data_IF_593632526458
#
_entry.id   IF_593632526458
#
_cell.length_a   1.000
_cell.length_b   1.000
_cell.length_c   1.000
_cell.angle_alpha   90.00
_cell.angle_beta   90.00
_cell.angle_gamma   90.00
#
_symmetry.space_group_name_H-M   'P 1'
#
loop_
_entity.id
_entity.type
_entity.pdbx_description
1 polymer ?
#
# COMPACT_ATOMS: atom_id res chain seq x y z
N UNK A 1 -11.59 -8.28 -12.87
CA UNK A 1 -11.37 -9.17 -13.85
C UNK A 1 -10.92 -8.61 -14.91
N UNK A 2 -11.66 -7.65 -15.34
CA UNK A 2 -11.08 -7.11 -16.84
C UNK A 2 -9.55 -6.37 -16.89
N UNK A 3 -9.05 -5.59 -15.77
CA UNK A 3 -8.31 -5.26 -16.24
C UNK A 3 -7.05 -5.83 -15.95
N UNK A 4 -6.77 -6.85 -14.78
CA UNK A 4 -5.96 -7.74 -15.02
C UNK A 4 -5.57 -8.26 -15.96
N UNK A 5 -6.60 -9.40 -16.75
CA UNK A 5 -6.80 -10.00 -17.97
C UNK A 5 -6.33 -8.73 -18.87
N UNK A 6 -6.53 -7.35 -19.06
CA UNK A 6 -5.74 -6.07 -20.10
C UNK A 6 -4.13 -6.35 -19.89
N UNK A 7 -4.16 -5.91 -18.95
CA UNK A 7 -2.69 -6.12 -18.55
C UNK A 7 -1.77 -7.41 -18.96
N UNK A 8 -2.47 -8.78 -18.66
CA UNK A 8 -2.38 -10.00 -19.20
C UNK A 8 -2.18 -10.27 -20.87
N UNK A 9 -3.21 -9.66 -21.75
CA UNK A 9 -3.33 -9.33 -23.43
C UNK A 9 -2.27 -8.40 -23.67
N UNK A 10 -1.85 -6.98 -22.88
CA UNK A 10 -0.83 -6.61 -23.32
C UNK A 10 0.83 -6.96 -22.90
N UNK A 11 0.60 -7.96 -22.48
CA UNK A 11 2.07 -8.71 -22.27
C UNK A 11 2.69 -8.56 -20.94
N UNK A 12 2.11 -8.37 -20.44
CA UNK A 12 2.71 -8.63 -18.42
C UNK A 12 2.31 -9.91 -18.15
N UNK A 13 3.50 -10.82 -18.03
CA UNK A 13 3.12 -12.50 -18.03
C UNK A 13 3.34 -12.37 -16.51
N UNK A 14 4.13 -11.51 -15.84
CA UNK A 14 3.88 -11.89 -14.49
C UNK A 14 4.02 -10.82 -13.44
N UNK A 15 3.88 -10.54 -12.18
CA UNK A 15 3.82 -9.39 -11.46
C UNK A 15 4.34 -9.53 -10.08
N UNK A 16 5.46 -9.55 -9.50
CA UNK A 16 6.78 -9.41 -8.43
C UNK A 16 5.93 -9.57 -7.22
N UNK A 17 4.71 -8.24 -7.18
CA UNK A 17 4.14 -8.72 -5.97
C UNK A 17 2.92 -7.17 -5.76
N UNK A 18 1.72 -8.15 -6.05
CA UNK A 18 0.28 -7.00 -5.56
C UNK A 18 0.18 -6.47 -4.47
N UNK A 19 0.20 -5.07 -4.02
CA UNK A 19 0.06 -4.82 -3.05
C UNK A 19 -1.21 -4.26 -3.06
N UNK A 20 -2.21 -4.55 -1.76
CA UNK A 20 -3.41 -4.00 -2.01
C UNK A 20 -4.25 -3.54 -0.54
N UNK A 21 -5.10 -2.75 -0.65
CA UNK A 21 -5.67 -2.22 0.44
C UNK A 21 -6.96 -2.58 0.90
N UNK A 22 -7.06 -4.52 0.92
CA UNK A 22 -7.69 -5.61 1.93
C UNK A 22 -9.43 -5.44 0.86
N UNK A 23 -9.51 -4.57 -0.46
CA UNK A 23 -10.68 -5.04 -1.36
C UNK A 23 -11.37 -6.25 -0.92
N UNK A 24 -12.17 -6.89 -0.77
CA UNK A 24 -12.64 -8.07 -0.72
C UNK A 24 -12.64 -8.79 -2.07
N UNK A 25 -12.60 -9.83 -2.35
CA UNK A 25 -12.48 -10.64 -3.84
C UNK A 25 -11.51 -10.08 -4.88
N UNK A 26 -10.57 -9.22 -4.49
CA UNK A 26 -9.60 -8.63 -4.77
C UNK A 26 -7.82 -10.02 -4.83
N UNK A 27 -7.65 -10.52 -3.88
CA UNK A 27 -6.48 -11.36 -3.96
C UNK A 27 -7.17 -12.60 -4.77
N UNK A 28 -8.43 -12.76 -4.88
CA UNK A 28 -8.96 -14.11 -6.11
C UNK A 28 -8.70 -13.56 -7.19
N UNK A 29 -8.85 -12.73 -7.66
CA UNK A 29 -9.16 -12.17 -9.25
C UNK A 29 -7.58 -12.05 -9.57
N UNK A 30 -6.52 -11.95 -8.66
CA UNK A 30 -5.30 -11.25 -8.88
C UNK A 30 -4.52 -12.87 -8.84
N UNK A 31 -5.31 -14.21 -7.96
CA UNK A 31 -4.85 -15.57 -7.96
C UNK A 31 -5.19 -15.96 -9.23
N UNK A 32 -6.31 -15.45 -9.74
CA UNK A 32 -6.90 -16.17 -11.34
C UNK A 32 -6.34 -15.99 -12.53
N UNK A 33 -5.47 -14.81 -12.53
CA UNK A 33 -5.29 -14.23 -13.77
C UNK A 33 -3.62 -14.61 -13.42
N UNK A 34 -3.00 -14.47 -12.66
CA UNK A 34 -1.91 -14.34 -11.72
C UNK A 34 -1.06 -15.31 -10.61
N UNK A 35 -1.35 -16.39 -10.92
CA UNK A 35 -1.22 -17.46 -9.88
C UNK A 35 -0.12 -18.10 -8.79
N UNK A 36 1.05 -17.69 -9.63
CA UNK A 36 2.40 -17.10 -8.85
C UNK A 36 2.86 -15.71 -8.06
N UNK A 37 1.56 -14.85 -8.31
CA UNK A 37 1.90 -13.03 -7.64
C UNK A 37 1.47 -13.36 -6.07
N UNK A 38 2.41 -13.07 -5.32
CA UNK A 38 1.94 -12.70 -4.06
C UNK A 38 1.52 -11.86 -3.73
N UNK A 39 0.29 -12.08 -3.30
CA UNK A 39 -0.18 -10.55 -2.81
C UNK A 39 -0.04 -10.45 -1.15
N UNK A 40 -0.06 -8.81 -1.12
CA UNK A 40 0.78 -7.97 0.12
C UNK A 40 -0.63 -6.96 0.86
N UNK A 41 -0.77 -6.92 1.96
CA UNK A 41 -1.92 -6.31 2.57
C UNK A 41 -1.22 -5.05 1.92
N UNK A 42 -1.75 -3.84 1.86
CA UNK A 42 -0.81 -2.85 2.09
C UNK A 42 -0.80 -2.14 3.29
N UNK A 43 0.35 -1.74 4.04
CA UNK A 43 0.94 -1.62 5.66
C UNK A 43 0.07 -0.40 5.88
N UNK A 44 0.43 0.85 5.06
CA UNK A 44 0.06 1.77 5.22
C UNK A 44 -1.26 2.19 5.37
N UNK A 45 -2.48 1.49 4.07
CA UNK A 45 -3.79 1.26 3.85
C UNK A 45 -4.41 0.85 5.19
N UNK A 46 -3.75 -0.39 5.74
CA UNK A 46 -4.21 -1.11 7.17
C UNK A 46 -4.17 0.03 8.06
N UNK A 47 -3.24 0.60 8.48
CA UNK A 47 -2.63 1.78 9.14
C UNK A 47 -3.62 3.02 9.02
N UNK A 48 -3.85 3.53 7.67
CA UNK A 48 -5.19 4.80 7.67
C UNK A 48 -6.55 4.23 7.19
N UNK A 49 -6.68 2.81 7.09
CA UNK A 49 -8.13 2.98 6.66
C UNK A 49 -8.59 2.11 7.68
N UNK A 50 -8.24 1.22 8.81
CA UNK A 50 -8.50 0.61 9.99
C UNK A 50 -8.64 1.79 11.11
N UNK A 51 -7.27 2.83 10.86
CA UNK A 51 -7.57 3.83 12.26
C UNK A 51 -8.21 5.20 11.69
N UNK A 52 -8.40 5.31 10.33
CA UNK A 52 -9.52 6.57 9.58
C UNK A 52 -10.73 5.95 9.55
N UNK A 53 -10.88 5.32 9.27
CA UNK A 53 -12.72 4.52 8.76
C UNK A 53 -13.21 4.30 9.93
N UNK A 54 -12.69 3.36 11.12
CA UNK A 54 -13.11 2.80 12.23
C UNK A 54 -12.76 2.93 13.03
N UNK A 55 -11.43 3.13 13.90
CA UNK A 55 -10.55 3.91 15.06
C UNK A 55 -10.45 4.94 14.78
N UNK A 56 -9.73 5.90 14.02
CA UNK A 56 -9.84 7.36 14.16
C UNK A 56 -10.58 8.04 15.20
N UNK A 57 -12.24 7.49 15.23
CA UNK A 57 -12.93 8.29 15.88
C UNK A 57 -12.94 7.66 17.08
N UNK A 58 -11.75 6.71 17.68
CA UNK A 58 -11.76 5.91 19.05
C UNK A 58 -9.74 6.67 19.20
N UNK A 59 -9.24 6.70 18.51
CA UNK A 59 -7.79 7.94 19.07
C UNK A 59 -7.49 8.73 19.12
N UNK A 60 -7.22 9.62 20.26
CA UNK A 60 -6.97 10.61 20.77
C UNK A 60 -6.00 11.09 19.46
N UNK A 61 -6.15 12.50 19.45
CA UNK A 61 -5.28 13.39 18.63
C UNK A 61 -3.66 13.35 19.19
N UNK A 62 -3.50 13.35 20.74
CA UNK A 62 -2.72 13.26 21.51
C UNK A 62 -1.64 11.72 21.46
N UNK A 63 -2.33 11.03 20.81
CA UNK A 63 -1.78 8.98 20.99
C UNK A 63 -1.48 8.95 19.32
N UNK A 64 -2.29 9.61 18.68
CA UNK A 64 -2.41 9.57 17.25
C UNK A 64 -1.05 9.44 16.64
N UNK A 65 -0.41 10.35 16.81
CA UNK A 65 1.24 10.92 16.66
C UNK A 65 2.48 9.47 17.09
N UNK A 66 2.18 9.26 18.63
CA UNK A 66 2.75 8.39 18.62
C UNK A 66 2.53 6.54 18.71
N UNK A 67 0.95 6.85 18.72
CA UNK A 67 0.81 5.23 18.28
C UNK A 67 1.26 4.90 16.43
N UNK A 68 1.20 5.89 15.54
CA UNK A 68 1.80 5.87 14.20
C UNK A 68 3.37 5.79 14.30
N UNK A 69 3.55 6.23 14.98
CA UNK A 69 5.52 5.97 15.25
C UNK A 69 5.55 4.98 15.69
N UNK A 70 4.99 4.04 16.60
CA UNK A 70 5.15 2.71 17.71
C UNK A 70 4.79 1.48 16.22
N UNK A 71 3.78 1.75 15.43
CA UNK A 71 3.53 1.01 14.17
C UNK A 71 4.35 1.46 13.33
N UNK A 72 5.08 2.40 13.51
CA UNK A 72 6.12 2.29 12.41
C UNK A 72 7.08 1.63 12.47
N UNK A 73 7.24 1.29 13.66
CA UNK A 73 8.29 0.92 13.79
C UNK A 73 8.45 -0.92 14.21
N UNK A 74 7.22 -1.41 13.88
CA UNK A 74 6.90 -2.39 13.53
C UNK A 74 7.07 -3.25 12.07
N UNK A 75 6.86 -2.20 11.25
CA UNK A 75 7.34 -2.32 9.67
C UNK A 75 8.55 -2.01 9.10
N UNK A 76 9.15 -1.18 9.54
CA UNK A 76 10.54 -1.19 9.61
C UNK A 76 11.77 -1.79 10.13
N UNK A 77 11.02 -2.72 10.74
CA UNK A 77 12.05 -3.98 11.41
C UNK A 77 13.15 -4.34 10.35
N UNK A 78 14.32 -4.84 10.68
CA UNK A 78 15.44 -5.35 10.16
C UNK A 78 14.98 -6.64 9.84
N UNK A 79 13.95 -7.82 10.19
CA UNK A 79 13.46 -8.90 10.15
C UNK A 79 12.14 -9.13 10.64
N UNK A 80 11.48 -10.46 10.36
CA UNK A 80 10.50 -11.10 11.17
C UNK A 80 10.17 -10.60 11.87
N UNK A 81 11.52 -11.46 12.98
CA UNK A 81 11.20 -11.61 14.05
C UNK A 81 11.53 -10.44 15.31
N UNK A 82 12.07 -9.72 14.64
CA UNK A 82 12.41 -7.67 15.35
C UNK A 82 10.95 -6.97 14.90
N UNK A 83 10.11 -7.16 13.91
CA UNK A 83 8.64 -7.16 13.63
C UNK A 83 7.64 -7.38 14.29
N UNK A 84 7.55 -8.67 14.72
CA UNK A 84 7.31 -9.26 16.01
C UNK A 84 7.08 -8.92 17.33
N UNK A 85 8.67 -9.13 17.71
CA UNK A 85 8.64 -8.09 18.88
C UNK A 85 8.06 -6.75 19.24
N UNK A 86 8.63 -6.24 18.09
CA UNK A 86 8.10 -4.43 18.16
C UNK A 86 6.19 -4.46 18.04
N UNK A 87 6.03 -5.54 17.89
CA UNK A 87 4.25 -5.85 17.72
C UNK A 87 3.78 -6.15 19.06
N UNK A 88 4.49 -7.18 19.55
CA UNK A 88 4.37 -7.53 21.24
C UNK A 88 4.40 -6.22 22.14
N UNK A 89 5.66 -5.35 22.22
CA UNK A 89 6.15 -4.06 22.62
C UNK A 89 4.83 -2.72 22.65
N UNK A 90 3.94 -3.24 20.91
CA UNK A 90 3.19 -2.29 20.91
C UNK A 90 2.21 -2.85 21.57
N UNK A 91 2.10 -3.92 21.27
CA UNK A 91 0.53 -4.75 22.43
C UNK A 91 0.66 -4.14 23.88
N UNK A 92 2.09 -4.61 25.02
CA UNK A 92 2.35 -3.81 25.85
C UNK A 92 1.52 -2.47 26.65
N UNK A 93 2.00 -1.71 25.15
CA UNK A 93 1.93 -0.08 25.49
C UNK A 93 0.29 0.45 25.55
N UNK A 94 -0.17 -0.59 24.18
CA UNK A 94 -1.23 0.38 23.41
C UNK A 94 -2.73 -0.50 24.06
N UNK A 95 -2.57 -1.88 24.00
CA UNK A 95 -3.70 -3.07 24.38
C UNK A 95 -4.62 -2.58 24.94
N UNK A 96 -4.24 -2.04 26.19
CA UNK A 96 -5.34 -1.45 27.57
C UNK A 96 -5.70 -0.16 26.89
N UNK A 97 -5.70 0.27 25.90
CA UNK A 97 -6.40 1.80 25.32
C UNK A 97 -7.07 1.44 24.08
N UNK A 98 -6.54 0.85 23.39
CA UNK A 98 -6.90 0.73 22.07
C UNK A 98 -6.66 -1.12 21.49
N UNK A 99 -6.96 -1.98 22.19
CA UNK A 99 -7.11 -3.17 21.86
C UNK A 99 -7.67 -4.11 20.39
N UNK A 100 -8.17 -3.13 20.23
CA UNK A 100 -8.84 -3.60 18.43
C UNK A 100 -7.66 -3.52 17.65
N UNK A 101 -6.98 -2.44 17.73
CA UNK A 101 -5.73 -2.48 16.99
C UNK A 101 -4.23 -3.32 16.89
N UNK A 102 -4.28 -4.10 17.98
CA UNK A 102 -3.53 -4.54 18.24
C UNK A 102 -4.28 -6.06 18.25
N UNK A 103 -5.52 -6.84 18.00
CA UNK A 103 -5.77 -7.77 18.06
C UNK A 103 -5.81 -7.64 16.47
N UNK A 104 -5.90 -6.45 15.65
CA UNK A 104 -6.52 -6.82 14.45
C UNK A 104 -4.44 -7.00 13.78
N UNK A 105 -3.53 -6.33 14.01
CA UNK A 105 -2.24 -6.76 13.72
C UNK A 105 -2.10 -8.40 14.26
N UNK A 106 -2.12 -8.66 14.77
CA UNK A 106 -2.20 -10.01 15.52
C UNK A 106 -3.06 -11.48 14.28
N UNK A 107 -4.23 -10.67 14.31
CA UNK A 107 -4.95 -11.47 13.13
C UNK A 107 -4.34 -11.92 11.93
N UNK A 108 -3.84 -10.83 11.28
CA UNK A 108 -3.36 -10.28 10.03
C UNK A 108 -2.00 -10.37 9.84
N UNK A 109 -1.37 -10.84 10.73
CA UNK A 109 0.42 -10.83 11.25
C UNK A 109 0.74 -11.57 9.51
N UNK A 110 0.39 -12.71 9.63
CA UNK A 110 0.84 -13.80 8.54
C UNK A 110 0.69 -12.77 7.06
N UNK A 111 -0.19 -12.10 7.07
CA UNK A 111 -0.81 -11.70 5.73
C UNK A 111 0.05 -10.40 5.94
N UNK A 112 0.72 -9.66 6.96
CA UNK A 112 1.47 -8.69 7.07
C UNK A 112 2.87 -8.77 7.06
N UNK A 113 3.85 -9.93 7.60
CA UNK A 113 4.86 -10.65 7.72
C UNK A 113 5.65 -10.52 6.63
N UNK A 114 4.69 -11.64 5.16
CA UNK A 114 5.28 -11.83 3.71
C UNK A 114 5.91 -10.94 3.31
N UNK A 115 5.93 -9.88 3.73
CA UNK A 115 6.80 -8.26 2.96
C UNK A 115 8.28 -8.87 3.34
N UNK A 116 8.70 -9.45 4.40
CA UNK A 116 10.05 -8.99 5.09
C UNK A 116 10.57 -10.59 4.15
N UNK A 117 9.97 -11.12 3.75
CA UNK A 117 11.33 -12.13 2.75
C UNK A 117 11.91 -11.43 1.68
N UNK A 118 11.59 -10.02 1.59
CA UNK A 118 12.39 -9.20 0.30
C UNK A 118 13.16 -8.23 0.86
N UNK A 119 14.03 -7.97 0.26
CA UNK A 119 15.18 -6.96 -0.07
C UNK A 119 14.66 -5.53 0.82
N UNK A 120 15.38 -5.04 1.68
CA UNK A 120 15.06 -3.69 2.33
C UNK A 120 14.40 -3.22 1.16
N UNK A 121 15.03 -2.37 -0.05
CA UNK A 121 14.79 -1.69 -1.18
C UNK A 121 13.42 -1.87 -1.69
N UNK A 122 12.93 -3.70 -1.61
CA UNK A 122 11.81 -4.02 -2.15
C UNK A 122 10.78 -3.33 -1.30
N UNK A 123 10.98 -3.74 0.24
CA UNK A 123 10.26 -3.33 1.20
C UNK A 123 9.61 -2.00 1.42
N UNK A 124 10.55 -1.16 1.13
CA UNK A 124 10.58 0.06 1.04
C UNK A 124 9.10 0.85 0.17
N UNK A 125 9.72 0.49 -1.17
CA UNK A 125 8.72 0.47 -2.39
C UNK A 125 7.26 0.12 -1.84
N UNK A 126 6.92 -1.33 -1.34
CA UNK A 126 5.65 -1.68 -1.22
C UNK A 126 5.22 -1.13 -0.04
N UNK A 127 6.10 -0.62 0.88
CA UNK A 127 5.82 0.19 2.18
C UNK A 127 5.51 1.50 1.87
N UNK A 128 5.71 2.31 0.64
CA UNK A 128 5.84 3.66 0.52
C UNK A 128 4.66 3.70 -0.66
N UNK A 129 2.94 3.92 -0.65
CA UNK A 129 2.24 4.51 -1.30
C UNK A 129 2.20 5.68 -2.09
N UNK A 130 3.45 5.66 -1.64
CA UNK A 130 3.53 7.33 -2.16
C UNK A 130 3.99 7.62 -3.85
N UNK A 131 4.04 6.52 -4.50
CA UNK A 131 4.00 6.66 -6.33
C UNK A 131 2.78 6.55 -6.44
N UNK A 132 1.82 5.96 -6.32
CA UNK A 132 0.67 5.97 -6.79
C UNK A 132 -0.63 7.39 -5.70
N UNK A 133 0.02 7.40 -4.64
CA UNK A 133 -0.53 8.66 -4.32
C UNK A 133 -0.04 10.15 -5.00
N UNK A 134 1.39 9.97 -5.22
CA UNK A 134 1.39 11.20 -5.98
C UNK A 134 0.84 11.14 -7.15
N UNK A 135 0.80 10.08 -8.15
CA UNK A 135 0.10 10.04 -9.33
C UNK A 135 -1.35 10.13 -9.35
N UNK A 136 -2.05 9.72 -8.23
CA UNK A 136 -3.50 10.02 -8.36
C UNK A 136 -3.72 11.63 -7.74
N UNK A 137 -3.01 12.29 -7.33
CA UNK A 137 -2.38 13.57 -6.78
C UNK A 137 -2.30 14.51 -8.27
N UNK A 138 -1.80 13.95 -8.91
CA UNK A 138 -1.14 14.41 -10.19
C UNK A 138 -2.66 14.40 -11.19
N UNK A 139 -3.70 13.20 -11.36
CA UNK A 139 -5.01 13.13 -11.59
C UNK A 139 -5.60 13.67 -11.39
N UNK A 140 -5.73 14.00 -9.92
CA UNK A 140 -6.75 15.60 -9.44
C UNK A 140 -6.74 16.38 -9.62
N UNK A 141 -4.78 16.76 -10.01
CA UNK A 141 -4.98 17.93 -10.14
C UNK A 141 -5.59 18.40 -11.48
N UNK A 142 -5.15 17.94 -12.46
CA UNK A 142 -6.25 18.20 -13.62
C UNK A 142 -7.58 17.84 -13.93
N UNK A 143 -7.97 17.07 -13.26
CA UNK A 143 -9.45 16.90 -13.04
C UNK A 143 -10.89 17.38 -12.10
N UNK A 144 -9.84 18.03 -11.30
CA UNK A 144 -10.58 18.35 -9.93
C UNK A 144 -10.88 20.07 -10.15
N UNK A 145 -10.17 20.83 -11.34
CA UNK A 145 -10.53 22.50 -11.64
C UNK A 145 -11.41 22.32 -13.06
N UNK A 146 -11.54 20.80 -13.91
CA UNK A 146 -12.97 20.90 -14.39
C UNK A 146 -14.08 20.30 -14.24
N UNK A 147 -15.25 21.04 -13.89
CA UNK A 147 -16.18 20.50 -13.48
C UNK A 147 -17.40 19.74 -14.45
N UNK A 148 -17.22 19.89 -15.95
CA UNK A 148 -17.95 19.33 -16.69
C UNK A 148 -16.70 19.02 -18.28
N UNK A 149 -16.66 17.87 -18.47
CA UNK A 149 -15.98 17.08 -19.56
C UNK A 149 -16.76 16.82 -20.80
N UNK A 150 -16.64 17.64 -21.46
CA UNK A 150 -17.38 17.34 -23.16
C UNK A 150 -17.38 16.26 -23.83
N UNK A 151 -16.31 15.19 -23.69
CA UNK A 151 -16.36 13.88 -23.81
C UNK A 151 -15.41 12.93 -23.46
N UNK A 152 -15.92 11.85 -23.35
CA UNK A 152 -15.17 10.70 -22.45
C UNK A 152 -13.48 10.78 -23.56
N UNK A 153 -12.94 10.48 -24.80
CA UNK A 153 -12.03 11.56 -25.08
C UNK A 153 -11.30 12.52 -24.66
N UNK A 154 -11.87 13.77 -24.38
CA UNK A 154 -10.93 14.51 -23.77
C UNK A 154 -10.67 14.31 -22.39
N UNK A 155 -11.25 13.43 -21.26
CA UNK A 155 -11.19 12.68 -20.15
C UNK A 155 -9.59 12.36 -20.83
N UNK A 156 -9.74 11.23 -21.41
CA UNK A 156 -8.45 10.69 -21.78
C UNK A 156 -7.82 10.50 -21.83
N UNK A 157 -7.29 11.82 -22.96
CA UNK A 157 -6.63 13.00 -23.32
C UNK A 157 -5.92 13.58 -22.53
N UNK A 158 -6.31 14.12 -21.25
CA UNK A 158 -5.53 14.24 -20.12
C UNK A 158 -4.99 14.09 -19.74
N UNK A 159 -6.25 12.77 -18.85
CA UNK A 159 -5.05 11.72 -17.99
C UNK A 159 -4.14 11.15 -18.36
N UNK A 160 -4.01 10.88 -20.09
CA UNK A 160 -2.64 10.52 -21.13
C UNK A 160 -1.70 11.40 -20.50
N UNK A 161 -1.67 12.64 -21.38
CA UNK A 161 -0.54 13.74 -20.78
C UNK A 161 -0.11 13.76 -19.12
N UNK A 162 -1.44 13.93 -18.09
CA UNK A 162 -0.88 13.99 -17.16
C UNK A 162 -0.16 12.76 -16.36
N UNK A 163 -0.27 11.73 -17.10
CA UNK A 163 0.12 10.63 -17.01
C UNK A 163 1.53 10.58 -17.45
N UNK A 164 1.34 10.74 -18.42
CA UNK A 164 2.90 11.04 -19.36
C UNK A 164 4.06 11.97 -18.39
N UNK A 165 3.27 13.16 -18.31
CA UNK A 165 4.44 14.06 -17.60
C UNK A 165 4.88 13.82 -15.97
N UNK A 166 4.40 12.77 -15.24
CA UNK A 166 4.36 11.94 -14.10
C UNK A 166 5.51 11.22 -15.01
N UNK A 167 5.17 10.45 -15.34
CA UNK A 167 5.77 9.24 -16.15
C UNK A 167 7.94 9.87 -16.32
N UNK A 168 7.79 10.87 -17.03
CA UNK A 168 9.02 11.58 -17.05
C UNK A 168 9.98 11.73 -15.75
N UNK A 169 9.60 11.19 -14.55
CA UNK A 169 10.07 11.79 -13.08
C UNK A 169 10.12 9.81 -12.75
N UNK A 170 10.04 9.08 -13.61
CA UNK A 170 9.96 7.30 -12.84
C UNK A 170 10.99 7.31 -13.29
N UNK A 171 11.83 7.69 -14.00
CA UNK A 171 13.54 6.78 -14.99
C UNK A 171 14.52 6.61 -13.94
N UNK A 172 14.07 7.58 -12.55
CA UNK A 172 14.94 7.03 -11.63
C UNK A 172 14.92 5.40 -11.29
N UNK A 173 15.34 4.68 -11.45
CA UNK A 173 15.83 3.14 -11.22
C UNK A 173 15.58 3.01 -9.57
N UNK A 174 15.15 2.12 -8.70
CA UNK A 174 14.98 1.48 -7.55
C UNK A 174 16.28 1.26 -7.43
N UNK A 175 17.22 2.26 -6.81
CA UNK A 175 19.08 1.87 -6.16
C UNK A 175 18.29 0.47 -5.28
N UNK A 176 18.63 -0.49 -5.94
CA UNK A 176 18.94 -1.48 -5.01
C UNK A 176 20.37 -1.41 -4.11
N UNK A 177 20.09 -1.14 -2.74
CA UNK A 177 21.78 -0.74 -2.29
C UNK A 177 21.84 -2.14 -2.16
N UNK A 178 23.14 -2.78 -2.71
CA UNK A 178 23.65 -3.94 -2.70
C UNK A 178 23.80 -5.06 -3.39
N UNK A 179 24.87 -5.24 -4.02
CA UNK A 179 25.28 -5.92 -4.95
C UNK A 179 24.07 -7.60 -4.47
N UNK A 180 24.06 -8.47 -5.48
CA UNK A 180 23.52 -9.51 -5.79
C UNK A 180 24.65 -10.53 -5.04
#
# INVERSE_FOLDING_TARGET
>A
MGVLTELQNRGVKDILIACMDGLSGFPEAVRAVYPHTPVQLCMRTLVRVHMVRNSARFVSYKDLRKLCADLKAIYSAASEEAGRQALQEFGQKWNGKYPMIYQARQRHWEDLSGFFKYPFGIRRAVYTTNAIESLNYQLRKVTKNRSIFSTDDAILKILYLAIRNASEKWTVPIRAGGRL
#
